data_IF_046417488748
#
_entry.id   IF_046417488748
#
_cell.length_a   1.000
_cell.length_b   1.000
_cell.length_c   1.000
_cell.angle_alpha   90.00
_cell.angle_beta   90.00
_cell.angle_gamma   90.00
#
_symmetry.space_group_name_H-M   'P 1'
#
loop_
_entity.id
_entity.type
_entity.pdbx_description
1 polymer ?
#
# COMPACT_ATOMS: atom_id res chain seq x y z
N UNK A 1 -7.13 21.77 27.82
CA UNK A 1 -8.19 21.67 26.43
C UNK A 1 -7.07 20.59 25.66
N UNK A 2 -5.78 21.13 25.05
CA UNK A 2 -4.54 20.62 24.73
C UNK A 2 -4.93 18.73 24.69
N UNK A 3 -4.75 17.94 25.81
CA UNK A 3 -4.79 16.74 25.53
C UNK A 3 -6.01 16.01 25.03
N UNK A 4 -7.41 16.59 24.73
CA UNK A 4 -8.33 16.17 24.37
C UNK A 4 -7.80 16.36 22.68
N UNK A 5 -7.53 16.74 22.09
CA UNK A 5 -7.52 17.07 20.30
C UNK A 5 -6.07 16.10 20.18
N UNK A 6 -5.42 15.79 20.73
CA UNK A 6 -4.07 14.51 20.48
C UNK A 6 -4.39 13.39 20.66
N UNK A 7 -5.23 13.30 21.50
CA UNK A 7 -6.13 11.99 21.78
C UNK A 7 -7.04 11.47 20.92
N UNK A 8 -7.82 12.20 20.37
CA UNK A 8 -8.63 12.06 19.05
C UNK A 8 -8.08 11.99 17.72
N UNK A 9 -6.38 12.68 17.62
CA UNK A 9 -5.70 12.55 16.46
C UNK A 9 -4.89 11.18 16.40
N UNK A 10 -4.62 11.20 16.94
CA UNK A 10 -4.12 9.40 17.63
C UNK A 10 -4.80 8.53 17.16
N UNK A 11 -6.42 9.14 17.56
CA UNK A 11 -7.04 7.56 16.97
C UNK A 11 -7.51 7.88 15.41
N UNK A 12 -7.53 8.78 14.73
CA UNK A 12 -7.22 8.63 13.43
C UNK A 12 -6.34 7.68 12.89
N UNK A 13 -5.35 7.62 13.55
CA UNK A 13 -4.07 6.83 12.85
C UNK A 13 -4.23 5.68 12.78
N UNK A 14 -5.74 4.97 13.84
CA UNK A 14 -5.66 3.30 14.18
C UNK A 14 -6.53 2.94 13.32
N UNK A 15 -7.72 3.67 12.26
CA UNK A 15 -8.34 3.55 11.50
C UNK A 15 -7.62 2.91 10.50
N UNK A 16 -6.19 3.75 9.93
CA UNK A 16 -5.88 2.84 9.16
C UNK A 16 -4.87 1.33 9.65
N UNK A 17 -5.17 0.17 9.16
CA UNK A 17 -4.77 -0.99 9.30
C UNK A 17 -3.04 -1.21 8.72
N UNK A 18 -2.45 -1.66 9.87
CA UNK A 18 -0.80 -1.40 10.22
C UNK A 18 -0.38 -2.76 10.65
N UNK A 19 0.96 -2.57 10.21
CA UNK A 19 1.65 -4.18 10.53
C UNK A 19 1.56 -4.60 8.94
N UNK A 20 1.98 -6.25 9.24
CA UNK A 20 1.83 -7.44 7.93
C UNK A 20 0.36 -7.03 7.57
N UNK A 21 -0.10 -6.81 6.56
CA UNK A 21 -1.27 -7.17 5.76
C UNK A 21 -1.62 -8.30 4.81
N UNK A 22 -2.57 -8.91 5.70
CA UNK A 22 -2.89 -9.81 5.13
C UNK A 22 -3.91 -9.64 3.68
N UNK A 23 -4.18 -9.28 2.71
CA UNK A 23 -5.17 -9.14 1.94
C UNK A 23 -5.22 -10.21 1.36
N UNK A 24 -6.26 -11.06 1.47
CA UNK A 24 -6.28 -12.67 0.44
C UNK A 24 -6.84 -12.17 -0.81
N UNK A 25 -5.48 -12.26 -1.35
CA UNK A 25 -6.04 -12.32 -3.02
C UNK A 25 -5.43 -13.28 -3.73
N UNK A 26 -5.85 -13.54 -4.66
CA UNK A 26 -5.27 -14.79 -5.59
C UNK A 26 -4.56 -14.03 -7.00
N UNK A 27 -3.21 -13.86 -6.91
CA UNK A 27 -2.22 -12.96 -7.50
C UNK A 27 -1.99 -13.79 -8.86
N UNK A 28 -2.02 -14.78 -9.46
CA UNK A 28 -2.02 -15.63 -10.10
C UNK A 28 -3.12 -15.05 -11.18
N UNK A 29 -4.36 -15.29 -10.69
CA UNK A 29 -5.60 -15.04 -11.48
C UNK A 29 -5.40 -13.54 -11.72
N UNK A 30 -5.37 -12.43 -10.87
CA UNK A 30 -4.68 -11.19 -11.02
C UNK A 30 -4.26 -11.02 -12.40
N UNK A 31 -2.57 -11.75 -11.79
CA UNK A 31 -1.66 -11.20 -13.21
C UNK A 31 -2.38 -11.77 -14.40
N UNK A 32 -2.87 -13.18 -14.61
CA UNK A 32 -3.63 -13.49 -15.64
C UNK A 32 -4.93 -12.07 -16.19
N UNK A 33 -5.31 -11.80 -15.72
CA UNK A 33 -6.54 -10.80 -15.63
C UNK A 33 -5.83 -9.14 -16.68
N UNK A 34 -4.94 -8.88 -15.78
CA UNK A 34 -3.76 -7.46 -16.32
C UNK A 34 -2.83 -7.88 -17.58
N UNK A 35 -2.70 -9.38 -17.44
CA UNK A 35 -2.05 -9.89 -18.65
C UNK A 35 -2.56 -9.70 -19.96
N UNK A 36 -3.92 -9.80 -19.60
CA UNK A 36 -5.40 -9.19 -20.69
C UNK A 36 -5.28 -8.29 -20.92
N UNK A 37 -5.33 -7.47 -20.14
CA UNK A 37 -5.44 -5.60 -20.09
C UNK A 37 -6.56 -5.14 -19.01
N UNK A 38 -6.95 -5.98 -17.95
CA UNK A 38 -7.45 -5.64 -17.21
C UNK A 38 -7.33 -4.96 -16.22
N UNK A 39 -7.54 -4.37 -15.51
CA UNK A 39 -7.15 -3.65 -14.32
C UNK A 39 -5.32 -3.03 -14.13
N UNK A 40 -5.22 -2.21 -15.03
CA UNK A 40 -3.72 -1.79 -15.95
C UNK A 40 -3.33 -1.36 -14.31
N UNK A 41 -4.12 -0.69 -13.33
CA UNK A 41 -3.48 -0.12 -12.16
C UNK A 41 -2.81 -0.72 -11.35
N UNK A 42 -2.97 -2.05 -11.57
CA UNK A 42 -2.21 -3.05 -10.79
C UNK A 42 -0.73 -2.62 -11.23
N UNK A 43 -0.26 -2.62 -12.32
CA UNK A 43 1.21 -2.10 -12.84
C UNK A 43 2.17 -1.18 -12.51
N UNK A 44 0.95 -0.29 -11.85
CA UNK A 44 1.56 0.77 -11.12
C UNK A 44 1.48 0.99 -9.16
N UNK A 45 2.42 0.82 -8.45
CA UNK A 45 2.58 0.82 -7.06
C UNK A 45 1.63 1.66 -6.57
N UNK A 46 1.73 3.01 -6.76
CA UNK A 46 1.40 4.21 -6.15
C UNK A 46 -0.64 3.30 -6.44
N UNK A 47 -1.42 3.45 -7.67
CA UNK A 47 -2.64 3.29 -7.75
C UNK A 47 -3.03 1.92 -7.19
N UNK A 48 -2.19 0.54 -6.80
CA UNK A 48 -2.87 -0.63 -6.17
C UNK A 48 -2.41 0.21 -4.59
N UNK A 49 -1.52 0.76 -4.22
CA UNK A 49 -1.32 1.66 -2.83
C UNK A 49 -2.25 1.93 -2.61
N UNK A 50 -2.97 2.40 -3.57
CA UNK A 50 -4.28 3.93 -3.13
C UNK A 50 -5.60 2.77 -3.45
N UNK A 51 -5.55 1.75 -4.35
CA UNK A 51 -7.01 1.34 -4.61
C UNK A 51 -7.06 0.22 -3.34
N UNK A 52 -5.77 -0.73 -3.18
CA UNK A 52 -6.08 -1.47 -2.18
C UNK A 52 -5.78 -0.94 -0.75
N UNK A 53 -5.71 0.06 -0.25
CA UNK A 53 -5.59 1.07 0.95
C UNK A 53 -6.66 1.64 1.04
N UNK A 54 -7.35 1.98 -0.05
CA UNK A 54 -9.06 2.95 0.38
C UNK A 54 -10.16 1.31 0.62
N UNK A 55 -9.81 0.31 0.07
CA UNK A 55 -10.29 -0.92 -0.45
C UNK A 55 -11.12 -1.67 0.60
N UNK A 56 -9.11 -2.50 1.36
CA UNK A 56 -9.03 -3.32 2.24
C UNK A 56 -8.55 -2.29 3.97
N UNK A 57 -7.71 -1.30 3.86
CA UNK A 57 -7.02 -1.20 4.69
C UNK A 57 -7.46 -0.04 5.36
N UNK A 58 -8.63 0.70 5.96
CA UNK A 58 -8.71 2.00 6.36
C UNK A 58 -8.42 3.57 5.78
N UNK A 59 -7.75 3.54 4.56
CA UNK A 59 -7.36 4.97 3.85
C UNK A 59 -8.58 5.49 3.28
N UNK A 60 -8.79 6.45 3.13
CA UNK A 60 -9.99 7.02 1.98
C UNK A 60 -9.75 7.53 0.91
N UNK A 61 -10.39 8.36 0.17
CA UNK A 61 -10.54 8.78 -1.03
C UNK A 61 -9.75 10.01 -1.29
N UNK A 62 -9.58 10.92 -0.07
CA UNK A 62 -8.73 11.93 -0.08
C UNK A 62 -7.94 12.14 0.13
N UNK A 63 -6.77 10.79 0.83
CA UNK A 63 -5.45 10.00 1.45
C UNK A 63 -4.95 10.95 0.11
N UNK A 64 -3.30 11.17 0.49
CA UNK A 64 -2.76 11.04 -1.00
C UNK A 64 -1.35 10.08 -0.30
N UNK A 65 -1.07 9.75 -1.82
CA UNK A 65 0.06 8.01 -1.85
C UNK A 65 0.63 8.99 -2.96
N UNK A 66 2.18 9.18 -2.41
CA UNK A 66 3.40 9.19 -3.17
C UNK A 66 4.59 8.41 -3.24
N UNK A 67 5.24 7.94 -4.44
CA UNK A 67 6.06 7.09 -5.09
C UNK A 67 7.22 7.28 -4.18
N UNK A 68 7.99 6.55 -3.54
CA UNK A 68 9.25 6.70 -2.99
C UNK A 68 10.04 6.21 -3.74
N UNK A 69 10.29 4.91 -3.66
CA UNK A 69 11.27 4.21 -4.32
C UNK A 69 10.75 2.76 -4.56
N UNK A 70 12.20 2.25 -5.83
CA UNK A 70 11.63 0.55 -5.50
C UNK A 70 13.30 0.25 -4.46
N UNK A 71 13.15 -0.83 -4.84
CA UNK A 71 14.02 -1.77 -3.99
C UNK A 71 13.68 -3.18 -4.23
N UNK A 72 15.25 -4.15 -4.39
CA UNK A 72 14.82 -5.44 -4.71
C UNK A 72 15.14 -6.30 -3.42
N UNK A 73 14.33 -6.91 -2.44
CA UNK A 73 15.08 -7.62 -1.15
C UNK A 73 15.93 -9.12 -2.00
N UNK A 74 16.85 -8.48 -1.70
CA UNK A 74 18.04 -9.69 -1.32
C UNK A 74 17.96 -11.02 -0.55
N UNK A 75 17.11 -10.90 0.03
CA UNK A 75 16.43 -12.57 0.53
C UNK A 75 15.63 -13.44 -0.19
N UNK A 76 15.10 -12.90 -0.66
CA UNK A 76 13.24 -13.21 -1.34
C UNK A 76 13.68 -13.26 -3.09
N UNK A 77 15.06 -12.39 -3.20
CA UNK A 77 14.81 -12.07 -4.86
C UNK A 77 13.79 -11.02 -5.61
N UNK A 78 12.58 -10.50 -4.13
CA UNK A 78 11.93 -9.87 -5.27
C UNK A 78 11.39 -8.53 -5.32
N UNK A 79 10.97 -7.61 -6.44
CA UNK A 79 11.03 -6.60 -6.21
C UNK A 79 10.12 -5.62 -5.48
N UNK A 80 10.49 -4.61 -4.36
CA UNK A 80 9.54 -3.68 -3.43
C UNK A 80 9.57 -2.54 -4.47
N UNK A 81 8.51 -1.74 -4.03
CA UNK A 81 8.04 -0.73 -3.78
C UNK A 81 7.73 0.14 -2.73
N UNK A 82 8.29 1.40 -2.39
CA UNK A 82 7.76 1.66 -1.13
C UNK A 82 7.01 3.53 -1.57
N UNK A 83 5.57 3.61 -1.23
CA UNK A 83 4.86 5.02 -1.32
C UNK A 83 4.38 4.91 -0.17
N UNK A 84 5.03 6.51 0.29
CA UNK A 84 4.21 7.24 1.11
C UNK A 84 2.78 7.73 1.17
N UNK A 85 2.00 7.58 2.44
CA UNK A 85 0.70 7.73 2.12
C UNK A 85 0.26 8.72 3.41
N UNK A 86 -0.79 9.70 3.60
CA UNK A 86 -1.05 10.36 4.58
C UNK A 86 -2.81 10.56 4.44
N UNK A 87 -3.05 9.89 5.93
CA UNK A 87 -4.03 9.83 6.04
C UNK A 87 -4.63 10.86 7.09
N UNK A 88 -5.15 12.26 6.96
CA UNK A 88 -5.14 13.13 7.82
C UNK A 88 -3.99 13.84 8.39
N UNK A 89 -3.52 13.99 9.48
CA UNK A 89 -1.64 14.44 10.03
C UNK A 89 -0.77 13.25 9.97
N UNK A 90 -1.76 11.80 9.91
CA UNK A 90 -0.65 10.99 10.16
C UNK A 90 0.08 10.13 9.06
N UNK A 91 1.38 9.98 8.89
CA UNK A 91 2.21 9.64 7.59
C UNK A 91 2.00 7.93 7.71
N UNK A 92 1.70 7.09 6.44
CA UNK A 92 2.83 6.07 6.44
C UNK A 92 3.14 5.47 5.39
N UNK A 93 4.03 4.74 5.83
CA UNK A 93 4.94 4.04 4.66
C UNK A 93 4.20 2.55 4.23
N UNK A 94 3.69 2.48 2.81
CA UNK A 94 3.23 1.36 2.72
C UNK A 94 4.26 0.64 1.55
N UNK A 95 3.89 -0.68 2.02
CA UNK A 95 5.45 -1.41 1.07
C UNK A 95 4.50 -2.29 0.60
N UNK A 96 5.29 -2.59 -0.81
CA UNK A 96 4.42 -3.33 -1.59
C UNK A 96 5.83 -4.27 -2.20
N UNK A 97 5.24 -5.29 -3.04
CA UNK A 97 6.17 -6.38 -3.56
C UNK A 97 5.10 -7.04 -4.80
N UNK A 98 6.29 -7.62 -5.81
CA UNK A 98 5.29 -8.49 -7.17
C UNK A 98 5.82 -9.91 -6.72
N UNK A 99 4.08 -10.25 -6.43
CA UNK A 99 4.28 -11.84 -6.06
C UNK A 99 4.49 -12.77 -7.17
N UNK A 100 4.09 -12.60 -8.59
CA UNK A 100 3.81 -13.25 -9.33
C UNK A 100 5.04 -13.63 -10.76
N UNK A 101 5.19 -12.45 -11.16
CA UNK A 101 5.97 -11.75 -12.20
C UNK A 101 7.03 -10.59 -11.40
N UNK A 102 8.55 -10.26 -12.26
CA UNK A 102 9.42 -9.10 -11.79
C UNK A 102 8.95 -8.38 -12.97
N UNK A 103 9.39 -6.73 -12.63
CA UNK A 103 9.66 -5.90 -13.87
C UNK A 103 8.20 -5.12 -14.02
N UNK A 104 8.33 -4.34 -15.07
CA UNK A 104 7.46 -3.70 -15.91
C UNK A 104 6.11 -4.51 -16.26
N UNK A 105 5.65 -5.43 -16.25
CA UNK A 105 4.70 -6.52 -16.20
C UNK A 105 4.09 -6.74 -14.93
N UNK A 106 4.96 -7.21 -13.77
CA UNK A 106 4.66 -7.50 -12.81
C UNK A 106 3.52 -7.06 -12.37
N UNK A 107 2.48 -7.66 -11.61
CA UNK A 107 1.61 -7.05 -10.49
C UNK A 107 1.59 -6.76 -9.36
N UNK A 108 1.70 -5.46 -8.71
CA UNK A 108 2.01 -5.06 -7.12
C UNK A 108 0.91 -5.90 -5.93
N UNK A 109 1.17 -5.92 -5.09
CA UNK A 109 0.58 -6.16 -4.05
C UNK A 109 1.28 -5.60 -2.80
N UNK A 110 -0.12 -5.13 -1.60
CA UNK A 110 0.59 -4.33 -0.36
C UNK A 110 1.14 -5.50 0.64
N UNK A 111 2.03 -5.45 1.39
CA UNK A 111 2.50 -6.36 2.15
C UNK A 111 2.49 -5.36 3.35
N UNK A 112 2.97 -4.62 3.83
CA UNK A 112 3.26 -3.49 4.83
C UNK A 112 3.01 -2.41 4.86
N UNK A 113 2.00 -1.78 5.98
CA UNK A 113 1.69 -0.50 6.11
C UNK A 113 2.28 0.23 7.78
N UNK A 114 3.01 0.60 7.78
CA UNK A 114 4.15 1.30 8.61
C UNK A 114 3.78 3.16 9.11
N UNK A 115 2.93 3.17 10.46
CA UNK A 115 3.10 4.62 10.91
C UNK A 115 4.87 5.27 11.06
N UNK A 116 4.82 5.84 9.98
CA UNK A 116 5.84 6.64 10.15
C UNK A 116 5.97 7.60 11.46
N UNK A 117 4.74 8.53 11.80
CA UNK A 117 4.58 9.70 12.28
C UNK A 117 3.32 9.91 12.11
N UNK A 118 3.23 11.41 13.39
CA UNK A 118 1.84 12.50 12.93
C UNK A 118 2.61 13.69 13.04
#
# INVERSE_FOLDING_TARGET
MRRRAYRRQQSSCNEVKQGHVAVPENFLMIQQFVDKGGNPWRLNPVETAERVGIANLGFSPGDKFVFRSYYVDYGSGLNHALVDAQHGICKFLVELYQPVRQGGSGIWAVERVTLLGV
#
